data_IF_861152951906
#
_entry.id   IF_861152951906
#
_cell.length_a   1.000
_cell.length_b   1.000
_cell.length_c   1.000
_cell.angle_alpha   90.00
_cell.angle_beta   90.00
_cell.angle_gamma   90.00
#
_symmetry.space_group_name_H-M   'P 1'
#
loop_
_entity.id
_entity.type
_entity.pdbx_description
1 polymer ?
#
# COMPACT_ATOMS: atom_id res chain seq x y z
N UNK A 1 -22.96 -7.79 13.37
CA UNK A 1 -21.85 -7.45 12.86
C UNK A 1 -20.86 -7.84 13.48
N UNK A 2 -20.75 -8.09 14.84
CA UNK A 2 -19.61 -8.36 15.75
C UNK A 2 -19.32 -9.88 16.12
N UNK A 3 -20.40 -10.84 15.71
CA UNK A 3 -20.05 -12.42 15.89
C UNK A 3 -18.94 -13.03 15.12
N UNK A 4 -18.83 -12.53 13.58
CA UNK A 4 -17.68 -13.10 12.63
C UNK A 4 -16.37 -12.62 13.48
N UNK A 5 -16.25 -11.55 13.57
CA UNK A 5 -15.13 -11.09 14.18
C UNK A 5 -14.40 -11.76 15.55
N UNK A 6 -15.12 -11.97 16.28
CA UNK A 6 -14.99 -12.41 18.08
C UNK A 6 -14.46 -14.27 17.97
N UNK A 7 -15.32 -14.82 16.79
CA UNK A 7 -14.24 -16.11 16.53
C UNK A 7 -13.40 -15.62 15.81
N UNK A 8 -12.31 -14.79 14.81
CA UNK A 8 -11.50 -14.19 15.06
C UNK A 8 -10.32 -14.47 15.95
N UNK A 9 -10.50 -13.89 17.22
CA UNK A 9 -9.70 -13.65 17.97
C UNK A 9 -9.44 -14.67 18.95
N UNK A 10 -10.19 -16.07 18.63
CA UNK A 10 -9.63 -17.24 19.61
C UNK A 10 -8.25 -17.49 18.72
N UNK A 11 -7.20 -17.83 19.45
CA UNK A 11 -5.55 -18.15 19.04
C UNK A 11 -5.26 -19.01 17.86
N UNK A 12 -4.89 -18.17 17.31
CA UNK A 12 -4.36 -18.52 15.81
C UNK A 12 -3.80 -20.26 16.28
N UNK A 13 -4.54 -21.14 15.27
CA UNK A 13 -4.18 -22.73 15.34
C UNK A 13 -3.50 -22.11 14.41
N UNK A 14 -2.25 -23.55 14.56
CA UNK A 14 -1.82 -23.77 13.26
C UNK A 14 -2.12 -24.56 12.14
N UNK A 15 -3.45 -25.08 12.21
CA UNK A 15 -4.29 -25.75 11.48
C UNK A 15 -4.58 -25.12 10.01
N UNK A 16 -4.11 -25.46 8.93
CA UNK A 16 -4.13 -24.91 7.47
C UNK A 16 -5.48 -24.99 7.45
N UNK A 17 -7.04 -25.40 8.34
CA UNK A 17 -8.27 -25.46 7.60
C UNK A 17 -8.60 -24.25 7.87
N UNK A 18 -8.59 -24.33 9.79
CA UNK A 18 -8.91 -23.17 10.64
C UNK A 18 -8.30 -21.50 9.56
N UNK A 19 -7.34 -21.75 9.10
CA UNK A 19 -6.48 -20.37 8.81
C UNK A 19 -7.11 -20.25 7.56
N UNK A 20 -7.60 -20.85 6.84
CA UNK A 20 -8.45 -20.26 5.10
C UNK A 20 -9.89 -20.21 5.77
N UNK A 21 -10.18 -20.98 6.17
CA UNK A 21 -11.94 -20.62 6.97
C UNK A 21 -11.79 -19.21 7.46
N UNK A 22 -10.94 -18.68 8.21
CA UNK A 22 -10.69 -17.39 8.36
C UNK A 22 -10.07 -16.14 7.63
N UNK A 23 -9.43 -16.55 6.69
CA UNK A 23 -9.60 -15.86 4.86
C UNK A 23 -10.66 -15.46 4.65
N UNK A 24 -11.21 -16.16 4.23
CA UNK A 24 -12.24 -16.62 3.29
C UNK A 24 -13.61 -15.60 4.51
N UNK A 25 -13.76 -16.06 5.87
CA UNK A 25 -14.43 -15.19 6.45
C UNK A 25 -14.34 -13.60 6.39
N UNK A 26 -12.62 -13.34 6.57
CA UNK A 26 -12.33 -11.96 6.85
C UNK A 26 -12.48 -11.10 5.49
N UNK A 27 -12.29 -11.80 4.17
CA UNK A 27 -13.07 -11.38 2.92
C UNK A 27 -14.29 -10.91 2.59
N UNK A 28 -14.61 -12.15 2.92
CA UNK A 28 -16.38 -11.79 3.03
C UNK A 28 -17.01 -10.79 3.90
N UNK A 29 -16.83 -10.73 5.22
CA UNK A 29 -17.21 -9.44 5.89
C UNK A 29 -16.65 -8.48 5.65
N UNK A 30 -15.38 -7.92 5.23
CA UNK A 30 -14.51 -6.79 3.80
C UNK A 30 -15.31 -6.41 2.80
N UNK A 31 -15.95 -7.19 1.76
CA UNK A 31 -17.28 -6.96 0.94
C UNK A 31 -18.29 -6.82 1.11
N UNK A 32 -18.91 -7.43 2.48
CA UNK A 32 -20.11 -7.09 3.20
C UNK A 32 -20.18 -5.88 3.76
N UNK A 33 -19.01 -5.62 4.08
CA UNK A 33 -19.03 -3.91 4.95
C UNK A 33 -19.06 -3.01 3.64
N UNK A 34 -18.13 -3.28 2.82
CA UNK A 34 -17.87 -2.53 1.78
C UNK A 34 -19.21 -2.40 0.81
N UNK A 35 -19.72 -3.50 0.65
CA UNK A 35 -20.88 -3.26 -0.09
C UNK A 35 -22.22 -2.29 0.49
N UNK A 36 -22.22 -3.07 1.97
CA UNK A 36 -23.29 -2.31 2.63
C UNK A 36 -22.96 -0.95 2.69
N UNK A 37 -21.87 0.06 2.66
CA UNK A 37 -21.47 1.14 3.06
C UNK A 37 -21.79 2.28 1.48
N UNK A 38 -21.75 1.16 0.84
CA UNK A 38 -21.90 1.62 -1.10
C UNK A 38 -23.42 1.38 -0.95
N UNK A 39 -24.33 0.95 -0.70
CA UNK A 39 -25.43 0.43 -0.84
C UNK A 39 -26.87 1.56 0.16
N UNK A 40 -26.11 1.91 0.88
CA UNK A 40 -26.68 2.52 2.25
C UNK A 40 -27.37 1.29 3.44
N UNK A 41 -27.07 -0.46 3.02
CA UNK A 41 -27.70 -0.81 4.28
C UNK A 41 -27.18 -0.64 5.69
N UNK A 42 -25.72 -0.18 5.58
CA UNK A 42 -24.95 0.23 6.79
C UNK A 42 -24.95 1.33 6.50
N UNK A 43 -25.24 1.89 7.96
CA UNK A 43 -25.27 3.25 8.38
C UNK A 43 -24.08 3.87 8.68
N UNK A 44 -23.04 4.94 7.77
CA UNK A 44 -21.92 5.41 7.94
C UNK A 44 -21.49 5.88 9.11
N UNK A 45 -22.42 6.60 9.83
CA UNK A 45 -22.11 7.35 10.93
C UNK A 45 -22.03 6.06 12.09
N UNK A 46 -22.23 4.78 12.04
CA UNK A 46 -21.22 4.58 12.74
C UNK A 46 -20.54 3.60 12.32
N UNK A 47 -19.80 3.90 11.49
CA UNK A 47 -18.45 3.43 10.82
C UNK A 47 -17.91 4.91 11.59
N UNK A 48 -17.98 5.68 10.80
CA UNK A 48 -17.59 7.24 11.39
C UNK A 48 -17.23 7.68 12.69
N UNK A 49 -17.88 7.04 13.23
CA UNK A 49 -17.90 7.11 15.06
C UNK A 49 -16.96 5.84 15.37
N UNK A 50 -16.72 5.19 14.72
CA UNK A 50 -15.36 4.11 14.74
C UNK A 50 -14.38 4.41 14.11
N UNK A 51 -14.02 4.83 13.17
CA UNK A 51 -13.36 5.50 12.77
C UNK A 51 -12.22 6.84 13.26
N UNK A 52 -13.14 7.77 14.24
CA UNK A 52 -12.61 8.66 14.86
C UNK A 52 -12.20 8.13 16.04
N UNK A 53 -12.49 7.13 16.98
CA UNK A 53 -12.25 6.10 18.17
C UNK A 53 -11.16 5.96 17.69
N UNK A 54 -10.41 5.11 16.73
CA UNK A 54 -9.11 4.61 16.40
C UNK A 54 -8.57 5.31 16.20
N UNK A 55 -9.20 6.47 15.44
CA UNK A 55 -7.77 7.61 15.01
C UNK A 55 -7.57 8.37 15.80
N UNK A 56 -7.95 8.94 17.25
CA UNK A 56 -7.45 9.18 18.47
C UNK A 56 -7.01 8.21 18.48
N UNK A 57 -7.07 6.77 19.32
CA UNK A 57 -6.31 5.61 19.60
C UNK A 57 -4.85 5.67 18.47
N UNK A 58 -4.87 5.90 17.25
CA UNK A 58 -3.52 5.93 16.99
C UNK A 58 -2.80 7.35 17.38
N UNK A 59 -3.00 8.22 16.92
CA UNK A 59 -2.58 9.61 17.30
C UNK A 59 -1.80 9.16 19.16
N UNK A 60 -2.56 8.88 19.85
CA UNK A 60 -2.46 8.62 21.09
C UNK A 60 -1.09 7.88 21.37
N UNK A 61 -0.84 6.53 20.49
CA UNK A 61 0.26 5.64 20.22
C UNK A 61 1.05 6.11 19.52
N UNK A 62 0.90 7.02 18.92
CA UNK A 62 1.83 7.60 18.17
C UNK A 62 3.11 8.34 19.23
N UNK A 63 2.02 9.63 19.71
CA UNK A 63 2.72 10.69 20.75
C UNK A 63 3.50 9.56 21.66
N UNK A 64 3.09 8.28 22.72
CA UNK A 64 3.42 7.69 23.08
C UNK A 64 4.31 7.01 23.34
N UNK A 65 5.14 6.61 22.14
CA UNK A 65 5.98 5.73 21.24
C UNK A 65 6.81 7.46 21.29
N UNK A 66 6.82 8.21 20.86
CA UNK A 66 7.88 9.18 20.43
C UNK A 66 8.40 9.66 21.61
N UNK A 67 9.85 9.81 20.94
CA UNK A 67 11.27 9.77 21.76
C UNK A 67 12.14 10.53 21.01
N UNK A 68 12.05 11.85 20.99
CA UNK A 68 12.95 13.11 20.51
C UNK A 68 14.76 12.51 20.25
N UNK A 69 15.24 12.60 19.59
CA UNK A 69 16.42 12.09 19.33
C UNK A 69 16.70 10.23 19.41
N UNK A 70 15.35 9.52 19.49
CA UNK A 70 16.20 7.86 19.85
C UNK A 70 14.75 7.23 18.84
N UNK A 71 13.59 7.75 18.99
CA UNK A 71 12.57 7.06 18.02
C UNK A 71 11.55 8.04 17.81
N UNK A 72 11.23 8.09 16.55
CA UNK A 72 10.46 9.01 15.76
C UNK A 72 9.55 8.10 14.98
N UNK A 73 8.12 8.74 15.78
CA UNK A 73 6.97 8.29 15.16
C UNK A 73 6.12 9.10 14.60
N UNK A 74 5.16 9.22 13.22
CA UNK A 74 4.23 9.66 12.65
C UNK A 74 2.92 9.47 13.25
N UNK A 75 2.22 10.25 13.31
CA UNK A 75 0.37 10.00 13.25
C UNK A 75 0.12 9.96 11.92
N UNK A 76 -0.42 8.73 11.37
CA UNK A 76 -0.66 8.47 9.74
C UNK A 76 -1.78 7.62 9.43
N UNK A 77 -2.71 7.06 8.00
CA UNK A 77 -3.46 6.41 7.90
C UNK A 77 -3.23 6.11 6.70
N UNK A 78 -3.78 4.91 6.40
CA UNK A 78 -3.83 4.81 4.48
C UNK A 78 -5.20 5.26 3.98
N UNK A 79 -5.12 5.81 2.94
CA UNK A 79 -5.89 6.40 1.82
C UNK A 79 -6.19 5.40 1.20
N UNK A 80 -7.29 4.08 1.48
CA UNK A 80 -7.00 2.83 0.73
C UNK A 80 -8.04 3.21 -0.93
N UNK A 81 -7.89 3.77 -2.11
CA UNK A 81 -8.36 3.93 -3.25
C UNK A 81 -8.34 2.77 -3.74
N UNK A 82 -9.52 2.34 -4.25
CA UNK A 82 -9.40 1.61 -5.63
C UNK A 82 -10.55 1.19 -6.83
N UNK A 83 -10.68 1.68 -7.47
CA UNK A 83 -11.64 1.35 -8.39
C UNK A 83 -12.46 0.32 -8.05
N UNK A 84 -12.21 -1.16 -8.03
CA UNK A 84 -12.50 -2.21 -7.47
C UNK A 84 -11.46 -3.13 -6.51
N UNK A 85 -12.13 -3.94 -6.00
CA UNK A 85 -11.61 -4.36 -4.57
C UNK A 85 -9.97 -5.02 -4.73
N UNK A 86 -10.21 -5.50 -5.73
CA UNK A 86 -8.26 -6.09 -6.48
C UNK A 86 -7.88 -5.54 -7.60
N UNK A 87 -8.43 -4.44 -8.61
CA UNK A 87 -7.91 -3.70 -9.31
C UNK A 87 -7.72 -2.32 -9.00
N UNK A 88 -6.34 -1.52 -9.99
CA UNK A 88 -6.14 0.05 -10.17
C UNK A 88 -6.46 0.48 -8.89
N UNK A 89 -5.14 -0.14 -7.76
CA UNK A 89 -5.08 0.31 -6.36
C UNK A 89 -4.36 1.97 -6.45
N UNK A 90 -4.79 2.59 -6.10
CA UNK A 90 -4.42 3.92 -5.67
C UNK A 90 -3.65 4.54 -4.49
N UNK A 91 -3.51 3.32 -3.67
CA UNK A 91 -3.49 3.58 -1.71
C UNK A 91 -2.31 4.78 -1.64
N UNK A 92 -2.77 5.79 -0.70
CA UNK A 92 -1.39 6.48 -0.79
C UNK A 92 -1.66 6.40 1.52
N UNK A 93 0.01 6.57 1.84
CA UNK A 93 -0.45 6.41 3.36
C UNK A 93 0.38 8.01 3.40
N UNK A 94 -0.92 8.63 4.04
CA UNK A 94 -1.09 10.00 4.58
C UNK A 94 -0.42 10.42 6.13
N UNK A 95 0.45 10.75 5.70
CA UNK A 95 1.31 11.20 7.28
C UNK A 95 1.23 12.56 7.73
N UNK A 96 1.26 13.43 9.19
CA UNK A 96 0.89 14.10 9.63
C UNK A 96 2.48 14.84 10.54
N UNK A 97 2.79 16.15 9.99
CA UNK A 97 4.04 16.43 10.71
C UNK A 97 3.84 16.05 12.32
N UNK A 98 2.96 16.80 12.54
CA UNK A 98 2.69 16.65 13.94
C UNK A 98 1.45 16.14 14.37
N UNK A 99 1.21 15.88 15.69
CA UNK A 99 -0.20 15.49 15.86
C UNK A 99 -0.88 16.34 17.09
N UNK A 100 -0.94 17.84 16.85
CA UNK A 100 -1.57 18.55 18.01
C UNK A 100 -2.44 18.94 16.37
N UNK A 101 -4.04 19.61 17.29
CA UNK A 101 -5.19 19.57 16.60
C UNK A 101 -5.30 18.98 15.18
N UNK A 102 -5.12 17.38 15.07
CA UNK A 102 -5.28 17.14 13.98
C UNK A 102 -6.77 16.81 13.80
N UNK A 103 -7.42 16.83 13.02
CA UNK A 103 -8.85 16.67 12.31
C UNK A 103 -9.63 15.18 13.16
N UNK A 104 -10.75 15.35 13.61
CA UNK A 104 -11.50 14.32 14.30
C UNK A 104 -11.42 13.03 13.00
N UNK A 105 -11.98 14.00 12.15
CA UNK A 105 -12.42 12.68 10.92
C UNK A 105 -11.76 12.86 10.24
N UNK A 106 -10.73 11.83 9.58
CA UNK A 106 -10.11 11.66 7.93
C UNK A 106 -10.82 11.64 6.97
N UNK A 107 -9.93 11.85 6.10
CA UNK A 107 -10.67 12.08 4.40
C UNK A 107 -9.69 10.66 4.45
N UNK A 108 -11.25 9.53 3.54
CA UNK A 108 -11.20 8.27 3.29
C UNK A 108 -12.00 7.98 2.05
N UNK A 109 -11.26 6.62 1.50
CA UNK A 109 -12.64 6.37 0.04
C UNK A 109 -13.54 6.87 0.32
N UNK A 110 -14.58 6.47 1.17
CA UNK A 110 -15.71 6.80 1.31
C UNK A 110 -16.25 8.24 1.41
N UNK A 111 -15.38 9.29 1.45
CA UNK A 111 -15.74 10.11 0.92
C UNK A 111 -15.23 10.74 -0.42
N UNK A 112 -14.44 10.30 -1.00
CA UNK A 112 -13.86 10.28 -2.57
C UNK A 112 -12.90 8.62 -2.85
N UNK A 113 -12.76 8.85 -4.10
CA UNK A 113 -11.85 6.92 -4.73
C UNK A 113 -11.03 7.55 -5.68
N UNK A 114 -11.32 9.32 -6.23
CA UNK A 114 -10.63 10.07 -6.43
C UNK A 114 -9.29 11.13 -5.77
N UNK A 115 -8.53 10.63 -5.71
CA UNK A 115 -7.02 11.31 -4.84
C UNK A 115 -6.91 12.90 -4.83
N UNK A 116 -7.76 13.28 -5.87
CA UNK A 116 -7.59 15.01 -6.23
C UNK A 116 -8.10 15.66 -4.83
N UNK A 117 -9.41 15.21 -4.45
CA UNK A 117 -9.89 15.45 -3.63
C UNK A 117 -9.46 15.58 -1.99
N UNK A 118 -8.62 14.44 -2.13
CA UNK A 118 -8.16 14.09 -0.85
C UNK A 118 -6.63 15.17 -0.81
N UNK A 119 -5.80 15.85 -2.09
CA UNK A 119 -4.87 16.84 -2.21
C UNK A 119 -5.52 17.96 -1.73
N UNK A 120 -6.86 18.02 -2.18
CA UNK A 120 -7.39 19.37 -1.65
C UNK A 120 -8.06 19.69 0.02
N UNK A 121 -8.36 18.70 0.32
CA UNK A 121 -8.17 17.96 1.74
C UNK A 121 -7.08 18.53 2.27
N UNK A 122 -5.92 18.14 2.27
CA UNK A 122 -4.71 18.47 2.87
C UNK A 122 -4.25 19.94 2.54
N UNK A 123 -4.46 20.29 1.48
CA UNK A 123 -4.24 21.74 1.33
C UNK A 123 -5.11 22.44 2.29
N UNK A 124 -6.17 22.40 2.40
CA UNK A 124 -7.19 23.15 3.50
C UNK A 124 -7.13 22.69 4.92
N UNK A 125 -6.09 22.01 5.52
CA UNK A 125 -5.65 21.42 6.57
C UNK A 125 -4.39 22.59 6.76
N UNK A 126 -3.35 22.11 5.58
CA UNK A 126 -1.97 23.05 5.60
C UNK A 126 -2.30 24.59 5.56
N UNK A 127 -3.28 24.95 5.49
CA UNK A 127 -3.70 26.58 5.05
C UNK A 127 -4.37 26.86 6.55
N UNK A 128 -4.85 25.85 7.41
CA UNK A 128 -5.35 25.89 8.90
C UNK A 128 -3.64 25.36 9.56
N UNK A 129 -2.14 25.39 9.12
CA UNK A 129 -1.93 24.88 9.94
C UNK A 129 -1.13 23.94 10.25
N UNK A 130 -2.10 22.46 9.81
CA UNK A 130 -1.92 21.43 9.83
C UNK A 130 -1.31 20.88 8.78
N UNK A 131 0.35 20.25 8.74
CA UNK A 131 0.82 19.71 7.47
C UNK A 131 0.87 18.31 7.48
N UNK A 132 0.98 18.26 6.48
CA UNK A 132 0.45 16.57 6.20
C UNK A 132 1.77 16.18 4.27
N UNK A 133 1.83 14.81 4.43
CA UNK A 133 2.36 14.19 2.87
C UNK A 133 1.65 13.25 2.66
N UNK A 134 1.30 12.85 1.51
CA UNK A 134 0.97 11.17 1.01
C UNK A 134 1.60 11.01 0.40
N UNK A 135 2.28 9.22 0.53
CA UNK A 135 3.19 8.44 -0.31
C UNK A 135 2.07 7.40 -1.20
N UNK A 136 2.50 7.55 -2.24
CA UNK A 136 1.52 6.74 -3.27
C UNK A 136 2.68 5.51 -2.83
N UNK A 137 1.74 4.68 -2.90
CA UNK A 137 2.35 2.82 -2.73
C UNK A 137 1.37 1.69 -3.51
N UNK A 138 2.26 0.56 -3.80
CA UNK A 138 2.19 -0.39 -5.27
C UNK A 138 1.43 0.06 -6.18
N UNK A 139 1.91 0.84 -6.48
CA UNK A 139 1.69 1.44 -7.86
C UNK A 139 1.77 0.14 -9.09
N UNK A 140 2.85 -0.79 -8.87
CA UNK A 140 3.01 -1.89 -9.37
C UNK A 140 1.55 -2.80 -9.65
N UNK A 141 0.38 -2.63 -8.90
CA UNK A 141 -1.03 -3.20 -9.05
C UNK A 141 -2.29 -1.97 -9.35
N UNK A 142 -1.49 -0.48 -9.64
CA UNK A 142 -2.49 0.12 -9.92
C UNK A 142 -3.30 0.02 -11.44
N UNK A 143 -2.95 -0.37 -12.36
CA UNK A 143 -2.88 -1.20 -13.50
C UNK A 143 -2.97 0.47 -14.29
N UNK A 144 -1.87 0.83 -13.85
CA UNK A 144 -1.25 2.40 -14.76
C UNK A 144 -2.22 3.86 -14.35
N UNK A 145 -2.94 3.75 -13.85
CA UNK A 145 -3.19 4.45 -13.11
C UNK A 145 -2.74 5.67 -12.14
N UNK A 146 -1.42 4.98 -11.50
CA UNK A 146 -1.21 5.54 -10.22
C UNK A 146 -0.27 6.91 -11.01
N UNK A 147 0.78 6.83 -11.80
CA UNK A 147 1.05 8.04 -12.68
C UNK A 147 0.28 8.25 -14.00
N UNK A 148 -0.21 8.15 -14.29
CA UNK A 148 -1.17 8.50 -15.31
C UNK A 148 -1.63 9.94 -15.66
N UNK A 149 -1.45 9.84 -17.00
CA UNK A 149 -1.25 11.93 -17.86
C UNK A 149 -2.54 11.89 -18.09
N UNK A 150 -3.78 11.74 -17.30
CA UNK A 150 -5.02 12.53 -17.26
C UNK A 150 -5.09 12.42 -15.95
N UNK A 151 -6.28 13.63 -15.69
CA UNK A 151 -6.69 13.68 -14.31
C UNK A 151 -7.74 12.38 -14.17
N UNK A 152 -8.54 11.68 -12.93
CA UNK A 152 -8.61 10.57 -12.30
C UNK A 152 -10.58 10.69 -12.99
N UNK A 153 -10.90 11.68 -13.42
CA UNK A 153 -12.50 11.66 -14.44
C UNK A 153 -11.89 11.79 -15.96
N UNK A 154 -10.64 12.07 -16.30
CA UNK A 154 -10.58 12.18 -17.49
C UNK A 154 -10.02 13.30 -18.31
N UNK A 155 -9.58 13.68 -19.42
CA UNK A 155 -8.81 14.80 -19.54
C UNK A 155 -7.37 14.98 -18.94
N UNK A 156 -6.41 15.77 -20.36
CA UNK A 156 -4.46 16.07 -19.91
C UNK A 156 -4.86 16.67 -18.37
N UNK A 157 -3.69 16.28 -17.87
CA UNK A 157 -3.30 16.80 -16.88
C UNK A 157 -2.85 18.67 -17.30
N UNK A 158 -2.64 19.34 -16.19
CA UNK A 158 -1.67 20.76 -16.28
C UNK A 158 -0.94 20.78 -15.24
N UNK A 159 -0.23 22.41 -15.39
CA UNK A 159 0.31 22.85 -14.37
C UNK A 159 -0.36 23.15 -12.72
N UNK A 160 -1.65 22.98 -12.76
CA UNK A 160 -2.07 22.97 -11.52
C UNK A 160 -2.48 21.59 -10.66
N UNK A 161 -2.78 20.68 -11.69
CA UNK A 161 -2.38 19.39 -11.18
C UNK A 161 -1.56 18.70 -10.70
N UNK A 162 -0.41 19.51 -11.90
CA UNK A 162 1.08 18.96 -11.13
C UNK A 162 1.71 19.26 -9.96
N UNK A 163 1.71 20.87 -10.00
CA UNK A 163 1.62 21.56 -8.51
C UNK A 163 0.83 21.34 -7.43
N UNK A 164 -0.20 20.43 -7.53
CA UNK A 164 -1.01 19.99 -6.73
C UNK A 164 -0.81 18.98 -5.85
N UNK A 165 -0.20 18.14 -7.20
CA UNK A 165 0.20 16.59 -6.40
C UNK A 165 2.18 17.04 -5.96
N UNK A 166 2.61 17.50 -6.73
CA UNK A 166 3.77 17.68 -6.46
C UNK A 166 4.20 17.93 -4.57
N UNK A 167 3.21 18.69 -4.48
CA UNK A 167 3.33 19.56 -2.97
C UNK A 167 2.80 18.51 -2.33
N UNK A 168 1.38 17.48 -2.61
CA UNK A 168 1.03 16.39 -1.55
C UNK A 168 1.50 15.29 -1.39
N UNK A 169 2.07 14.83 -2.83
CA UNK A 169 3.12 13.79 -3.29
C UNK A 169 4.73 13.75 -2.89
N UNK A 170 5.18 14.12 -2.18
CA UNK A 170 6.72 14.37 -2.31
C UNK A 170 7.62 13.29 -3.00
N UNK A 171 6.72 12.05 -2.36
CA UNK A 171 7.81 10.95 -2.00
C UNK A 171 6.51 9.81 -2.69
N UNK A 172 7.29 8.30 -3.02
CA UNK A 172 6.61 7.75 -4.03
C UNK A 172 7.45 5.93 -3.16
N UNK A 173 6.49 5.34 -2.71
CA UNK A 173 7.38 3.94 -2.66
C UNK A 173 8.18 3.15 -3.81
N UNK A 174 8.95 2.16 -3.70
CA UNK A 174 9.33 1.63 -4.87
C UNK A 174 9.27 0.30 -4.58
N UNK A 175 9.12 -0.37 -3.42
CA UNK A 175 9.23 -1.42 -3.16
C UNK A 175 8.85 -1.67 -1.57
N UNK A 176 7.74 -2.85 -1.68
CA UNK A 176 7.18 -3.56 -0.60
C UNK A 176 6.84 -4.93 -0.30
N UNK A 177 6.33 -5.89 0.41
CA UNK A 177 5.89 -7.08 0.69
C UNK A 177 5.58 -7.87 -0.73
N UNK A 178 4.67 -6.54 -1.39
CA UNK A 178 3.53 -6.91 -2.53
C UNK A 178 4.51 -7.34 -4.12
N UNK A 179 6.21 -7.18 -3.67
CA UNK A 179 6.79 -7.47 -5.04
C UNK A 179 6.94 -5.35 -5.42
N UNK A 180 8.02 -4.98 -6.35
CA UNK A 180 9.09 -3.99 -6.62
C UNK A 180 7.82 -2.84 -7.65
N UNK A 181 7.70 -1.75 -7.04
CA UNK A 181 6.95 -0.82 -7.67
C UNK A 181 8.61 -0.05 -8.54
N UNK A 182 9.70 -0.42 -8.90
CA UNK A 182 10.55 0.71 -8.95
C UNK A 182 10.40 0.86 -10.95
N UNK A 183 10.38 -0.69 -11.49
CA UNK A 183 10.78 -1.23 -13.20
C UNK A 183 9.87 -2.35 -13.38
N UNK A 184 9.90 -2.75 -14.73
CA UNK A 184 9.45 -4.00 -15.23
C UNK A 184 10.07 -4.77 -16.01
N UNK A 185 10.49 -5.41 -16.66
CA UNK A 185 11.41 -6.16 -18.30
C UNK A 185 10.30 -5.84 -19.24
N UNK A 186 9.68 -5.31 -19.75
CA UNK A 186 8.76 -4.83 -20.55
C UNK A 186 8.51 -3.59 -20.50
N UNK A 187 9.35 -2.70 -19.87
CA UNK A 187 9.34 -1.44 -19.74
C UNK A 187 11.17 -0.98 -20.04
N UNK A 188 11.81 -1.51 -19.05
CA UNK A 188 13.55 -1.59 -19.03
C UNK A 188 14.06 -2.69 -19.58
N UNK A 189 13.23 -3.06 -20.80
CA UNK A 189 14.32 -4.12 -22.03
C UNK A 189 15.86 -5.03 -21.56
N UNK A 190 16.59 -3.61 -21.87
CA UNK A 190 17.88 -3.76 -21.29
C UNK A 190 18.45 -3.85 -19.92
N UNK A 191 17.80 -4.12 -18.88
CA UNK A 191 18.31 -3.91 -17.08
C UNK A 191 18.04 -5.44 -16.83
N UNK A 192 19.09 -5.96 -16.79
CA UNK A 192 19.05 -7.12 -16.44
C UNK A 192 18.56 -8.16 -14.74
N UNK A 193 18.17 -6.49 -14.51
CA UNK A 193 17.51 -6.86 -12.98
C UNK A 193 16.18 -6.06 -12.52
N UNK A 194 15.88 -5.97 -14.09
CA UNK A 194 14.45 -5.49 -14.33
C UNK A 194 13.13 -6.58 -13.42
N UNK A 195 13.56 -7.46 -13.30
CA UNK A 195 12.96 -8.70 -13.18
C UNK A 195 12.76 -8.98 -11.46
N UNK A 196 13.74 -8.68 -10.84
CA UNK A 196 13.71 -8.62 -9.78
C UNK A 196 12.10 -8.56 -8.94
N UNK A 197 11.88 -9.17 -8.25
CA UNK A 197 10.83 -9.26 -7.48
C UNK A 197 9.61 -8.35 -8.20
N UNK A 198 9.88 -8.80 -9.60
CA UNK A 198 8.01 -8.71 -10.17
C UNK A 198 6.95 -9.31 -10.26
N UNK A 199 6.02 -9.13 -9.68
CA UNK A 199 4.61 -9.57 -10.17
C UNK A 199 4.50 -10.29 -11.35
N UNK A 200 5.00 -11.42 -11.90
CA UNK A 200 4.69 -11.88 -13.30
C UNK A 200 3.62 -12.64 -13.42
N UNK A 201 2.41 -12.69 -12.61
CA UNK A 201 1.44 -13.49 -12.65
C UNK A 201 0.62 -12.50 -13.90
N UNK A 202 0.44 -11.47 -14.39
CA UNK A 202 -0.26 -10.52 -15.31
C UNK A 202 0.10 -11.23 -16.70
N UNK A 203 -1.04 -11.69 -17.38
CA UNK A 203 -1.05 -12.16 -18.65
C UNK A 203 -0.56 -11.29 -20.16
N UNK A 204 0.31 -12.43 -20.62
CA UNK A 204 1.03 -11.10 -21.88
C UNK A 204 0.29 -10.41 -22.69
N UNK A 205 -1.45 -10.45 -22.77
CA UNK A 205 -2.18 -9.92 -23.59
C UNK A 205 -2.73 -8.41 -23.23
N UNK A 206 -2.58 -8.57 -22.12
CA UNK A 206 -3.40 -7.29 -21.83
C UNK A 206 -2.08 -6.39 -20.89
N UNK A 207 -1.00 -6.78 -20.86
CA UNK A 207 -0.15 -6.18 -20.13
C UNK A 207 0.35 -4.81 -20.39
N UNK A 208 0.39 -4.24 -21.98
CA UNK A 208 1.17 -3.56 -21.87
C UNK A 208 0.43 -2.10 -21.62
N UNK A 209 -1.12 -2.46 -21.84
CA UNK A 209 -1.61 -1.35 -21.46
C UNK A 209 -1.65 -0.77 -19.81
N UNK A 210 -1.25 -2.02 -18.90
CA UNK A 210 -1.60 -1.56 -17.60
C UNK A 210 -0.32 -1.51 -16.58
N UNK A 211 0.94 -1.65 -17.74
CA UNK A 211 2.36 -1.52 -17.12
C UNK A 211 2.68 -0.37 -17.30
N UNK A 212 2.51 0.47 -18.34
CA UNK A 212 2.48 2.15 -18.61
C UNK A 212 1.94 2.65 -17.40
N UNK A 213 2.81 3.38 -16.71
CA UNK A 213 2.06 4.67 -15.17
C UNK A 213 2.07 3.82 -14.31
N UNK A 214 2.26 2.48 -14.45
CA UNK A 214 2.24 1.57 -12.80
C UNK A 214 3.40 1.63 -12.41
N UNK A 215 4.84 2.11 -13.13
CA UNK A 215 5.87 2.26 -12.47
C UNK A 215 6.83 3.10 -12.15
N UNK A 216 7.91 3.61 -10.79
CA UNK A 216 7.94 4.55 -10.91
C UNK A 216 9.07 5.16 -11.90
N UNK A 217 10.07 4.48 -12.48
CA UNK A 217 10.68 4.62 -13.32
C UNK A 217 10.08 5.41 -14.94
N UNK A 218 9.34 4.86 -14.92
CA UNK A 218 8.26 5.47 -16.39
C UNK A 218 7.52 6.40 -15.71
N UNK A 219 7.14 6.49 -14.72
CA UNK A 219 6.72 7.92 -14.17
C UNK A 219 7.49 8.83 -14.40
N UNK A 220 9.03 8.69 -13.71
CA UNK A 220 10.18 9.79 -14.15
C UNK A 220 10.15 10.45 -15.93
N UNK A 221 9.90 9.06 -17.03
CA UNK A 221 10.45 9.13 -18.18
C UNK A 221 8.87 9.94 -18.80
N UNK A 222 8.05 9.95 -17.82
CA UNK A 222 6.30 10.85 -18.57
C UNK A 222 7.06 11.82 -17.94
N UNK A 223 7.09 12.13 -16.82
CA UNK A 223 7.51 13.48 -15.95
C UNK A 223 8.18 14.41 -17.34
N UNK A 224 9.17 13.81 -17.26
CA UNK A 224 10.27 14.32 -18.36
C UNK A 224 9.32 14.85 -19.89
N UNK A 225 8.67 13.89 -20.25
CA UNK A 225 7.76 14.36 -21.78
C UNK A 225 6.86 15.18 -21.60
N UNK A 226 6.42 15.35 -20.26
CA UNK A 226 5.41 16.28 -19.75
C UNK A 226 5.90 17.78 -19.83
N UNK A 227 7.07 17.82 -19.06
CA UNK A 227 8.15 19.21 -19.05
C UNK A 227 8.73 19.67 -20.72
N UNK A 228 8.79 18.59 -21.10
CA UNK A 228 9.08 19.08 -22.66
C UNK A 228 7.89 20.09 -23.40
N UNK A 229 6.49 19.40 -23.31
CA UNK A 229 5.66 19.83 -23.35
C UNK A 229 4.87 21.08 -22.78
N UNK A 230 6.01 22.05 -21.98
CA UNK A 230 6.04 22.98 -21.22
C UNK A 230 4.84 22.79 -19.84
N UNK A 231 4.88 21.78 -19.67
CA UNK A 231 4.12 21.65 -18.22
C UNK A 231 4.36 21.13 -17.16
N UNK A 232 4.25 21.48 -15.95
CA UNK A 232 5.27 21.29 -14.89
C UNK A 232 4.93 19.67 -14.61
N UNK A 233 6.16 18.92 -14.06
CA UNK A 233 6.07 17.68 -14.11
C UNK A 233 5.73 17.35 -13.04
N UNK A 234 4.82 16.29 -12.60
CA UNK A 234 4.58 15.97 -11.36
C UNK A 234 4.54 14.83 -10.57
N UNK A 235 5.95 14.02 -11.22
CA UNK A 235 6.45 13.06 -10.49
C UNK A 235 8.09 12.81 -10.73
N UNK A 236 8.27 14.50 -9.82
CA UNK A 236 9.42 14.63 -9.43
C UNK A 236 9.67 13.92 -8.01
N UNK A 237 9.67 13.15 -7.54
CA UNK A 237 9.50 12.06 -6.28
C UNK A 237 10.59 11.78 -5.93
N UNK A 238 11.24 11.94 -4.53
CA UNK A 238 12.01 11.16 -3.58
C UNK A 238 11.56 9.56 -3.57
N UNK A 239 12.02 8.75 -3.14
CA UNK A 239 11.91 7.84 -3.06
C UNK A 239 11.99 6.81 -1.63
N UNK A 240 11.32 5.79 -1.37
CA UNK A 240 11.36 4.88 -0.28
C UNK A 240 10.86 3.21 -0.23
N UNK A 241 11.36 2.48 0.47
CA UNK A 241 10.77 1.00 0.27
C UNK A 241 10.35 1.37 1.73
N UNK A 242 9.10 0.36 1.72
CA UNK A 242 8.52 -0.15 3.40
C UNK A 242 8.19 -1.41 3.16
N UNK A 243 7.46 -2.14 4.15
CA UNK A 243 6.81 -3.34 4.62
C UNK A 243 5.57 -3.69 3.74
N UNK A 244 4.74 -2.41 4.28
CA UNK A 244 3.29 -2.42 4.00
C UNK A 244 2.97 -3.43 5.30
N UNK A 245 3.47 -3.27 5.91
CA UNK A 245 2.60 -4.71 7.60
C UNK A 245 1.70 -3.88 8.06
N UNK A 246 1.02 -4.64 7.95
CA UNK A 246 -0.55 -4.60 8.93
C UNK A 246 -0.79 -4.73 10.39
N UNK A 247 0.79 -5.17 10.91
CA UNK A 247 0.86 -6.03 12.30
C UNK A 247 2.38 -5.03 12.65
N UNK A 248 2.09 -4.98 13.67
CA UNK A 248 3.31 -3.78 14.86
C UNK A 248 4.62 -4.67 15.06
N UNK A 249 4.52 -6.14 14.66
CA UNK A 249 5.84 -7.14 14.76
C UNK A 249 6.46 -7.80 13.34
N UNK A 250 6.57 -6.76 12.51
CA UNK A 250 7.06 -6.57 10.89
C UNK A 250 8.36 -7.64 11.11
N UNK A 251 8.84 -8.40 10.47
CA UNK A 251 10.34 -8.53 10.46
C UNK A 251 10.69 -8.13 8.91
N UNK A 252 11.96 -7.67 9.02
CA UNK A 252 12.60 -7.71 7.03
C UNK A 252 13.70 -8.63 6.93
N UNK A 253 13.43 -10.18 7.82
CA UNK A 253 14.59 -11.09 7.73
C UNK A 253 13.59 -12.27 6.90
N UNK A 254 13.95 -12.40 5.59
CA UNK A 254 13.45 -13.22 4.69
C UNK A 254 13.00 -14.87 5.41
N UNK A 255 13.59 -15.53 6.65
CA UNK A 255 13.42 -16.86 6.91
C UNK A 255 12.39 -16.57 8.09
N UNK A 256 12.66 -15.00 8.79
CA UNK A 256 11.65 -15.43 9.75
C UNK A 256 10.55 -13.58 9.63
N UNK A 257 10.40 -13.78 8.20
CA UNK A 257 9.20 -12.67 7.56
C UNK A 257 7.71 -12.62 8.00
N UNK A 258 7.58 -12.22 8.99
CA UNK A 258 5.72 -12.15 9.38
C UNK A 258 5.05 -11.28 8.11
N UNK A 259 4.29 -11.66 8.07
CA UNK A 259 3.79 -11.04 7.00
C UNK A 259 3.19 -9.89 7.92
N UNK A 260 2.14 -9.34 6.49
CA UNK A 260 1.41 -8.05 6.20
C UNK A 260 -0.03 -7.64 7.26
N UNK A 261 -0.74 -9.00 6.96
CA UNK A 261 -1.60 -9.09 8.12
C UNK A 261 -1.74 -9.96 9.51
N UNK A 262 -0.77 -10.99 9.95
CA UNK A 262 -0.36 -11.58 10.55
C UNK A 262 -1.66 -12.79 11.27
N UNK A 263 -3.06 -12.32 10.97
CA UNK A 263 -3.55 -13.34 11.06
C UNK A 263 -4.43 -14.16 10.08
N UNK A 264 -4.01 -13.72 9.18
CA UNK A 264 -4.06 -14.59 7.32
C UNK A 264 -2.68 -15.48 7.22
N UNK A 265 -1.47 -14.68 7.45
CA UNK A 265 -0.47 -14.87 6.68
C UNK A 265 0.49 -15.07 7.80
N UNK A 266 0.49 -15.59 8.96
CA UNK A 266 1.20 -15.47 10.27
C UNK A 266 2.37 -16.52 10.14
N UNK A 267 2.81 -17.32 9.43
CA UNK A 267 4.41 -18.03 8.57
C UNK A 267 4.12 -17.50 7.16
N UNK A 268 5.97 -17.47 6.55
CA UNK A 268 5.86 -17.75 4.96
C UNK A 268 5.48 -18.35 4.58
N UNK A 269 5.02 -20.00 4.81
CA UNK A 269 4.47 -21.12 3.97
C UNK A 269 3.00 -20.36 3.95
N UNK A 270 2.54 -19.98 5.09
CA UNK A 270 1.17 -19.61 4.98
C UNK A 270 0.71 -17.94 4.26
N UNK A 271 1.41 -17.55 3.79
CA UNK A 271 1.86 -15.90 2.97
C UNK A 271 1.95 -16.92 1.46
N UNK A 272 2.64 -17.93 1.38
CA UNK A 272 2.58 -18.42 -0.17
C UNK A 272 4.25 -18.07 -0.48
N UNK A 273 4.90 -17.50 0.59
CA UNK A 273 6.16 -16.89 -0.46
C UNK A 273 7.24 -18.39 0.15
N UNK A 274 7.24 -19.03 0.69
CA UNK A 274 7.86 -20.45 0.77
C UNK A 274 7.00 -21.85 0.50
N UNK A 275 7.35 -22.47 -0.49
CA UNK A 275 6.95 -23.60 -1.04
C UNK A 275 6.23 -24.81 0.11
N UNK A 276 5.43 -25.70 -0.14
CA UNK A 276 5.17 -26.84 1.20
C UNK A 276 6.01 -28.06 0.14
N UNK A 277 5.95 -28.93 1.47
CA UNK A 277 6.57 -29.98 0.82
C UNK A 277 5.52 -30.57 -0.41
N UNK A 278 6.38 -31.39 -1.51
CA UNK A 278 5.85 -31.88 -2.76
C UNK A 278 4.92 -32.55 -2.50
N UNK A 279 4.66 -33.52 -1.45
CA UNK A 279 3.35 -34.66 -1.26
C UNK A 279 2.23 -33.87 -0.70
N UNK A 280 2.48 -33.39 0.56
CA UNK A 280 1.88 -32.35 0.88
C UNK A 280 0.89 -31.41 -0.40
N UNK A 281 1.61 -30.42 -0.45
CA UNK A 281 0.94 -29.55 -1.72
C UNK A 281 0.49 -30.41 -2.87
N UNK A 282 1.10 -31.59 -3.24
CA UNK A 282 0.18 -32.53 -4.09
C UNK A 282 -1.49 -32.68 -3.54
N UNK A 283 -1.57 -33.19 -2.62
CA UNK A 283 -2.28 -34.01 -1.55
C UNK A 283 -3.12 -32.54 -1.86
N UNK A 284 -3.22 -31.33 -1.04
CA UNK A 284 -3.73 -30.18 -1.14
C UNK A 284 -4.38 -30.00 -2.06
N UNK A 285 -3.71 -29.29 -3.55
CA UNK A 285 -4.07 -28.93 -4.47
C UNK A 285 -5.30 -29.53 -4.59
N UNK A 286 -5.31 -31.27 -4.33
CA UNK A 286 -6.41 -32.23 -5.23
C UNK A 286 -7.87 -32.10 -3.82
N UNK A 287 -7.36 -31.75 -2.94
CA UNK A 287 -8.37 -31.49 -1.85
C UNK A 287 -8.99 -30.41 -1.90
N UNK A 288 -8.49 -29.23 -2.09
CA UNK A 288 -8.98 -27.80 -2.18
C UNK A 288 -8.84 -27.27 -3.79
N UNK A 289 -9.56 -27.40 -4.73
CA UNK A 289 -9.28 -26.66 -6.25
C UNK A 289 -9.03 -25.18 -5.97
N UNK A 290 -7.62 -24.71 -6.62
CA UNK A 290 -7.37 -23.48 -6.31
C UNK A 290 -6.89 -22.96 -5.14
N UNK A 291 -6.46 -23.45 -4.25
CA UNK A 291 -5.42 -23.71 -3.03
C UNK A 291 -4.37 -23.40 -3.36
N UNK A 292 -3.55 -24.25 -4.01
CA UNK A 292 -2.30 -24.31 -4.50
C UNK A 292 -2.03 -23.99 -5.72
N UNK A 293 -0.63 -22.98 -6.00
CA UNK A 293 -0.34 -23.02 -7.10
C UNK A 293 1.09 -23.72 -7.47
N UNK A 294 1.17 -24.24 -8.17
CA UNK A 294 2.38 -24.72 -8.87
C UNK A 294 2.98 -24.32 -9.84
N UNK A 295 4.35 -23.77 -9.60
CA UNK A 295 5.71 -23.09 -9.95
C UNK A 295 6.96 -23.96 -9.76
N UNK A 296 7.72 -23.89 -10.77
CA UNK A 296 8.82 -24.54 -10.50
C UNK A 296 8.96 -25.46 -9.99
N UNK A 297 8.46 -26.35 -10.11
CA UNK A 297 8.06 -27.91 -9.36
C UNK A 297 8.27 -28.06 -8.00
N UNK A 298 7.72 -26.82 -7.67
CA UNK A 298 6.74 -26.61 -5.99
C UNK A 298 5.26 -26.41 -6.26
N UNK A 299 4.74 -26.61 -4.91
CA UNK A 299 3.70 -26.02 -4.60
C UNK A 299 3.68 -24.90 -3.33
N UNK A 300 2.95 -23.87 -4.13
CA UNK A 300 2.78 -22.56 -2.81
C UNK A 300 1.32 -22.39 -2.54
N UNK A 301 1.04 -21.97 -1.42
CA UNK A 301 -0.49 -21.28 -1.38
C UNK A 301 -0.75 -20.16 -2.21
N UNK A 302 -1.76 -20.53 -2.89
CA UNK A 302 -2.43 -19.56 -4.07
C UNK A 302 -3.58 -18.93 -3.22
N UNK A 303 -3.62 -18.28 -1.96
CA UNK A 303 -4.43 -17.43 -1.52
C UNK A 303 -4.17 -15.95 -2.30
N UNK A 304 -5.20 -15.77 -2.80
CA UNK A 304 -5.38 -14.44 -4.10
C UNK A 304 -4.25 -14.51 -4.60
N UNK A 305 -3.91 -15.93 -5.33
CA UNK A 305 -3.08 -15.77 -6.70
C UNK A 305 -1.87 -14.70 -6.31
N UNK A 306 -1.61 -14.24 -5.55
CA UNK A 306 -0.39 -13.40 -5.72
C UNK A 306 0.76 -13.40 -4.59
N UNK A 307 1.00 -14.71 -3.55
CA UNK A 307 1.36 -14.64 -2.39
C UNK A 307 2.54 -15.18 -2.55
N UNK A 308 3.33 -15.83 -3.09
CA UNK A 308 4.23 -16.47 -3.30
C UNK A 308 5.54 -14.94 -3.93
N UNK A 309 4.64 -14.19 -4.28
CA UNK A 309 5.72 -12.77 -4.71
C UNK A 309 5.81 -12.06 -3.63
N UNK A 310 5.32 -12.35 -2.55
CA UNK A 310 5.49 -11.63 -1.12
C UNK A 310 6.38 -11.85 -0.56
N UNK A 311 7.74 -11.38 -0.52
CA UNK A 311 9.04 -11.35 0.43
C UNK A 311 9.31 -10.89 1.49
N UNK A 312 10.53 -10.12 2.39
CA UNK A 312 10.97 -9.50 2.82
C UNK A 312 10.68 -8.22 1.90
N UNK A 313 10.63 -6.86 3.20
CA UNK A 313 10.33 -5.69 2.60
C UNK A 313 11.38 -4.82 2.40
N UNK A 314 11.57 -3.75 1.80
CA UNK A 314 12.32 -3.14 1.42
C UNK A 314 12.39 -2.00 2.56
N UNK A 315 13.77 -0.92 3.13
CA UNK A 315 13.06 0.06 3.97
C UNK A 315 13.65 1.16 3.35
N UNK A 316 13.27 2.55 4.02
CA UNK A 316 13.24 3.57 3.86
C UNK A 316 14.17 4.57 4.41
N UNK A 317 15.60 4.95 4.21
CA UNK A 317 16.36 5.69 4.65
C UNK A 317 15.87 7.18 4.63
N UNK A 318 16.10 7.62 5.79
CA UNK A 318 16.10 9.60 5.69
C UNK A 318 17.41 9.97 6.00
N UNK A 319 18.19 11.05 5.20
CA UNK A 319 19.13 12.12 4.95
C UNK A 319 18.51 13.30 6.63
N UNK A 320 18.26 13.58 7.53
CA UNK A 320 17.95 14.65 8.69
C UNK A 320 18.93 15.05 9.59
N UNK A 321 18.82 15.97 10.04
CA UNK A 321 19.77 16.75 10.92
C UNK A 321 19.78 15.86 12.46
N UNK A 322 18.21 15.78 12.63
CA UNK A 322 17.91 15.57 13.96
C UNK A 322 17.31 13.96 13.98
N UNK A 323 16.89 13.24 14.65
CA UNK A 323 16.21 11.99 14.63
C UNK A 323 14.03 12.76 15.57
N UNK A 324 13.88 13.92 14.80
CA UNK A 324 12.74 14.44 15.38
C UNK A 324 11.35 14.44 14.16
N UNK A 325 10.14 14.50 14.26
CA UNK A 325 9.37 14.39 14.02
C UNK A 325 9.62 15.97 13.01
N UNK A 326 9.90 17.13 12.96
CA UNK A 326 10.72 18.26 12.45
C UNK A 326 11.64 18.05 11.33
N UNK A 327 12.54 17.34 12.14
CA UNK A 327 13.72 17.48 10.80
C UNK A 327 13.68 16.32 10.16
N UNK A 328 12.96 15.09 10.25
CA UNK A 328 12.67 14.12 9.34
C UNK A 328 11.40 14.68 8.45
N UNK A 329 10.55 14.91 9.15
CA UNK A 329 9.52 15.43 8.09
C UNK A 329 10.29 16.87 6.85
N UNK A 330 10.98 17.66 7.32
CA UNK A 330 11.49 18.87 6.68
C UNK A 330 12.28 17.73 5.33
N UNK A 331 13.37 16.59 5.91
CA UNK A 331 14.16 16.00 5.06
C UNK A 331 12.75 15.37 4.20
N UNK A 332 11.75 14.51 4.57
CA UNK A 332 10.67 14.35 3.12
C UNK A 332 10.24 14.86 2.64
N UNK A 333 9.86 16.36 2.46
CA UNK A 333 9.72 17.83 2.03
C UNK A 333 10.37 17.66 0.98
N UNK A 334 12.11 17.38 1.57
CA UNK A 334 12.83 17.97 0.50
C UNK A 334 13.11 16.98 -0.05
N UNK A 335 12.77 15.61 -0.20
CA UNK A 335 12.90 14.00 -0.83
C UNK A 335 14.69 13.84 -0.57
N UNK A 336 14.65 14.25 0.73
CA UNK A 336 16.23 13.56 1.09
C UNK A 336 15.83 12.22 1.87
N UNK A 337 15.62 11.10 1.04
CA UNK A 337 15.47 9.90 1.10
C UNK A 337 15.60 8.83 0.23
N UNK A 338 16.28 7.89 0.64
CA UNK A 338 16.16 6.34 -0.12
C UNK A 338 15.43 5.39 0.00
N UNK A 339 15.84 4.50 -0.71
CA UNK A 339 15.02 3.21 -0.36
C UNK A 339 16.13 2.17 -0.61
N UNK A 340 15.83 1.10 -0.14
CA UNK A 340 16.37 -0.45 -0.34
C UNK A 340 15.47 -1.40 -0.87
N UNK A 341 15.80 -2.43 -1.45
CA UNK A 341 14.83 -3.69 -1.98
C UNK A 341 14.92 -4.48 -0.78
#
# INVERSE_FOLDING_TARGET
>A
YTKPLHNLNKSISNNFLELLKRQNLFQQFARDTIGGLRDGSIDRNLVDDIQQSVWKETIKAADNAYKPGFFTTFAGYEYTSAEDLYDNYLHRNVIFKDTSNLPNKIFSRLDSMNPEPLWDWMNNLRAGGIDSLAIPHNSNISGGSAFSLEYFNGGPIDDAYATNRLLNEPLVEITQVKGTSETHPLISKNDEWASFETDTSYKESNEMKNIKGAYVRDAYLRGLTIEEQGISNPYKFGLIGSSDSHVGGASYNEETFISKVGILDGTPKLRGSVPFNKFYGFVMSKMQKNSMTYINDNYYLAVGGRLIYFGASGLAGVWAEENTRESIFKAFRNKETFATS
#
